data_IF_394193688466
#
_entry.id   IF_394193688466
#
_cell.length_a   1.000
_cell.length_b   1.000
_cell.length_c   1.000
_cell.angle_alpha   90.00
_cell.angle_beta   90.00
_cell.angle_gamma   90.00
#
_symmetry.space_group_name_H-M   'P 1'
#
loop_
_entity.id
_entity.type
_entity.pdbx_description
1 polymer ?
#
# COMPACT_ATOMS: atom_id res chain seq x y z
N UNK A 1 75.63 -16.43 11.54
CA UNK A 1 74.51 -17.33 11.19
C UNK A 1 73.12 -16.06 12.12
N UNK A 2 72.23 -16.05 10.99
CA UNK A 2 71.16 -14.79 10.74
C UNK A 2 69.91 -14.92 11.70
N UNK A 3 70.03 -13.68 12.43
CA UNK A 3 68.72 -13.48 13.38
C UNK A 3 67.57 -12.96 12.60
N UNK A 4 66.54 -13.65 12.05
CA UNK A 4 65.43 -13.24 11.33
C UNK A 4 64.35 -12.70 12.11
N UNK A 5 64.23 -11.15 12.39
CA UNK A 5 63.24 -10.11 13.22
C UNK A 5 61.88 -10.61 12.04
N UNK A 6 60.60 -11.22 12.63
CA UNK A 6 59.76 -11.09 11.88
C UNK A 6 58.74 -9.42 12.64
N UNK A 7 58.53 -8.91 11.52
CA UNK A 7 58.04 -7.69 12.03
C UNK A 7 56.38 -8.26 11.64
N UNK A 8 55.79 -8.32 12.66
CA UNK A 8 53.59 -8.69 12.65
C UNK A 8 53.23 -7.45 12.32
N UNK A 9 52.66 -7.24 11.02
CA UNK A 9 52.00 -6.31 10.64
C UNK A 9 50.27 -6.63 11.04
N UNK A 10 50.13 -5.56 11.96
CA UNK A 10 48.22 -5.98 12.51
C UNK A 10 47.68 -5.12 11.85
N UNK A 11 46.95 -5.97 10.42
CA UNK A 11 45.82 -5.01 9.58
C UNK A 11 44.83 -4.41 10.58
N UNK A 12 44.49 -3.31 11.03
CA UNK A 12 43.56 -2.74 11.73
C UNK A 12 42.57 -2.46 10.56
N UNK A 13 41.85 -3.23 10.47
CA UNK A 13 40.78 -3.09 9.85
C UNK A 13 39.46 -2.81 10.47
N UNK A 14 38.65 -1.30 9.92
CA UNK A 14 38.21 -0.51 10.45
C UNK A 14 36.83 -0.93 10.05
N UNK A 15 36.20 -1.89 11.25
CA UNK A 15 35.04 -2.13 11.35
C UNK A 15 34.16 -0.75 11.39
N UNK A 16 33.39 -0.54 10.04
CA UNK A 16 32.32 0.53 9.85
C UNK A 16 31.20 0.16 10.20
N UNK A 17 31.10 0.06 11.77
CA UNK A 17 29.92 0.27 12.10
C UNK A 17 29.06 0.90 11.40
N UNK A 18 28.01 -0.13 10.06
CA UNK A 18 26.83 0.51 9.56
C UNK A 18 25.81 1.33 10.87
N UNK A 19 25.52 2.34 11.35
CA UNK A 19 24.54 3.04 12.12
C UNK A 19 23.38 2.68 10.93
N UNK A 20 22.57 2.06 11.49
CA UNK A 20 21.55 1.68 10.92
C UNK A 20 20.57 3.23 11.76
N UNK A 21 20.28 4.27 10.64
CA UNK A 21 19.57 5.44 10.98
C UNK A 21 18.09 5.02 10.76
N UNK A 22 17.53 4.91 12.61
CA UNK A 22 15.75 4.93 12.74
C UNK A 22 15.64 6.38 12.37
N UNK A 23 15.26 6.42 10.88
CA UNK A 23 15.04 8.21 10.03
C UNK A 23 13.91 8.77 10.58
N UNK A 24 13.99 9.40 11.41
CA UNK A 24 12.34 9.95 11.97
C UNK A 24 12.66 11.63 11.54
N UNK A 25 11.70 11.80 10.95
CA UNK A 25 10.96 12.42 10.01
C UNK A 25 10.22 13.48 10.70
N UNK A 26 10.12 14.74 11.08
CA UNK A 26 8.63 15.35 11.60
C UNK A 26 8.69 16.94 11.17
N UNK A 27 7.38 17.39 10.34
CA UNK A 27 7.62 18.73 9.22
C UNK A 27 5.71 19.06 9.97
N UNK A 28 5.21 19.90 9.67
CA UNK A 28 3.78 20.57 9.68
C UNK A 28 3.09 19.88 8.98
N UNK A 29 3.46 19.14 7.74
CA UNK A 29 2.92 18.37 6.60
C UNK A 29 2.75 16.58 6.94
N UNK A 30 3.84 16.40 7.13
CA UNK A 30 4.11 15.06 7.32
C UNK A 30 5.16 14.80 8.31
N UNK A 31 5.01 13.25 8.67
CA UNK A 31 6.31 13.12 9.36
C UNK A 31 6.23 11.22 9.06
N UNK A 32 7.29 10.60 9.07
CA UNK A 32 8.14 9.32 9.27
C UNK A 32 8.88 8.97 10.63
N UNK A 33 8.57 8.02 10.90
CA UNK A 33 8.92 7.40 12.43
C UNK A 33 8.06 5.67 12.28
N UNK A 34 9.18 5.37 12.49
CA UNK A 34 8.71 3.54 13.11
C UNK A 34 8.50 3.28 11.66
N UNK A 35 8.79 3.48 10.98
CA UNK A 35 8.54 2.53 9.23
C UNK A 35 7.10 3.28 9.04
N UNK A 36 6.34 4.07 9.40
CA UNK A 36 5.26 4.84 9.37
C UNK A 36 4.93 5.93 8.69
N UNK A 37 4.76 6.29 7.73
CA UNK A 37 4.71 7.48 6.91
C UNK A 37 3.35 7.98 7.44
N UNK A 38 3.50 9.51 7.57
CA UNK A 38 2.08 10.18 7.48
C UNK A 38 2.17 11.25 6.79
N UNK A 39 0.76 11.59 6.70
CA UNK A 39 0.68 13.09 5.21
C UNK A 39 -0.42 13.64 5.34
N UNK A 40 -0.95 14.38 6.02
CA UNK A 40 -2.01 15.60 6.08
C UNK A 40 -2.43 16.12 5.05
N UNK A 41 -4.16 16.06 4.50
CA UNK A 41 -4.72 16.10 3.81
C UNK A 41 -6.24 16.31 4.28
N UNK A 42 -6.04 18.10 4.31
CA UNK A 42 -7.82 18.52 4.52
C UNK A 42 -7.49 18.77 6.29
N UNK A 43 -8.72 18.06 7.03
CA UNK A 43 -8.88 18.10 8.34
C UNK A 43 -8.68 16.50 8.74
N UNK A 44 -8.01 15.44 7.27
CA UNK A 44 -7.57 13.99 8.07
C UNK A 44 -6.13 13.88 7.71
N UNK A 45 -5.61 12.66 7.35
CA UNK A 45 -4.41 12.42 7.19
C UNK A 45 -4.04 11.03 6.69
N UNK A 46 -3.11 10.45 5.71
CA UNK A 46 -3.11 9.86 5.03
C UNK A 46 -2.01 8.80 6.29
N UNK A 47 -1.95 7.27 6.56
CA UNK A 47 -1.08 6.84 7.28
C UNK A 47 -0.70 5.57 6.31
N UNK A 48 0.86 5.13 5.91
CA UNK A 48 0.99 4.28 4.76
C UNK A 48 2.36 3.41 5.92
N UNK A 49 1.92 2.13 5.66
CA UNK A 49 3.24 1.34 6.59
C UNK A 49 3.24 -0.14 5.38
N UNK A 50 4.25 -0.34 5.32
CA UNK A 50 4.95 -1.45 4.79
C UNK A 50 5.04 -2.95 5.58
N UNK A 51 3.89 -3.33 5.10
CA UNK A 51 3.09 -4.94 5.79
C UNK A 51 4.84 -5.92 5.88
N UNK A 52 4.75 -6.15 4.25
CA UNK A 52 6.00 -7.28 3.72
C UNK A 52 6.77 -6.47 2.99
N UNK A 53 7.69 -6.87 2.36
CA UNK A 53 8.58 -6.28 0.73
C UNK A 53 7.49 -5.64 -0.35
N UNK A 54 5.97 -6.57 -0.68
CA UNK A 54 5.26 -6.29 -1.16
C UNK A 54 3.89 -6.00 -0.98
N UNK A 55 3.95 -5.76 0.04
CA UNK A 55 2.68 -4.99 0.73
C UNK A 55 2.52 -3.94 1.43
N UNK A 56 1.66 -3.32 0.89
CA UNK A 56 1.61 -2.17 1.20
C UNK A 56 0.21 -1.40 2.33
N UNK A 57 0.29 -1.54 3.47
CA UNK A 57 -1.29 -0.61 3.96
C UNK A 57 -1.51 1.01 3.76
N UNK A 58 -2.34 1.62 3.48
CA UNK A 58 -2.73 2.91 3.48
C UNK A 58 -3.86 2.70 3.99
N UNK A 59 -3.98 3.55 5.17
CA UNK A 59 -5.37 4.45 6.08
C UNK A 59 -5.52 5.64 5.71
N UNK A 60 -6.53 6.27 5.68
CA UNK A 60 -7.29 7.38 5.63
C UNK A 60 -7.98 7.46 7.09
N UNK A 61 -7.65 8.30 7.66
CA UNK A 61 -7.55 8.96 9.01
C UNK A 61 -8.24 10.28 9.16
N UNK A 62 -9.78 10.47 9.90
CA UNK A 62 -10.05 12.10 10.21
C UNK A 62 -11.03 11.59 11.43
N UNK A 63 -11.52 12.85 11.76
CA UNK A 63 -12.39 12.65 13.15
C UNK A 63 -13.83 11.34 13.04
N UNK A 64 -14.33 11.11 11.74
CA UNK A 64 -14.83 10.01 11.70
C UNK A 64 -14.42 8.39 11.51
N UNK A 65 -13.15 8.51 10.71
CA UNK A 65 -12.62 7.40 10.62
C UNK A 65 -11.60 7.44 11.62
N UNK A 66 -11.31 6.79 12.53
CA UNK A 66 -10.66 6.26 13.96
C UNK A 66 -9.99 5.13 13.26
N UNK A 67 -8.76 4.90 13.96
CA UNK A 67 -7.94 3.83 13.59
C UNK A 67 -8.86 2.66 14.25
N UNK A 68 -9.55 1.45 12.47
CA UNK A 68 -10.45 0.31 13.13
C UNK A 68 -9.57 -0.68 13.45
N UNK A 69 -10.55 -1.95 14.39
CA UNK A 69 -9.86 -3.41 14.11
C UNK A 69 -9.35 -3.32 12.42
N UNK A 70 -8.32 -4.38 12.68
CA UNK A 70 -7.51 -4.65 11.66
C UNK A 70 -8.29 -6.33 11.40
N UNK A 71 -9.10 -6.27 10.48
CA UNK A 71 -10.32 -7.39 9.81
C UNK A 71 -9.25 -8.23 8.71
N UNK A 72 -8.15 -7.75 7.89
CA UNK A 72 -7.14 -8.54 7.45
C UNK A 72 -6.35 -9.08 8.03
N UNK A 73 -5.23 -10.19 7.36
CA UNK A 73 -3.87 -10.60 8.20
C UNK A 73 -3.02 -9.48 8.74
N UNK A 74 -2.69 -9.27 9.83
CA UNK A 74 -1.56 -9.06 10.79
C UNK A 74 -0.55 -9.58 10.00
N UNK A 75 0.32 -8.85 9.63
CA UNK A 75 2.17 -9.30 9.05
C UNK A 75 3.36 -8.76 10.26
N UNK A 76 3.51 -9.25 11.52
CA UNK A 76 4.63 -8.90 12.29
C UNK A 76 6.12 -8.92 11.54
N UNK A 77 6.50 -9.14 11.02
CA UNK A 77 7.91 -9.07 10.24
C UNK A 77 8.07 -7.62 9.72
N UNK A 78 9.26 -7.23 10.91
CA UNK A 78 10.10 -5.64 10.14
C UNK A 78 10.58 -6.02 8.57
N UNK A 79 10.08 -4.64 8.02
CA UNK A 79 10.50 -4.02 6.83
C UNK A 79 11.12 -2.84 6.50
N UNK A 80 11.83 -3.10 6.28
CA UNK A 80 12.93 -1.82 5.67
C UNK A 80 12.32 -0.88 5.17
N UNK A 81 12.06 0.16 4.78
CA UNK A 81 11.34 1.30 4.50
C UNK A 81 12.47 2.32 3.81
N UNK A 82 12.80 2.60 2.66
CA UNK A 82 13.70 3.41 2.56
C UNK A 82 13.13 4.88 2.16
N UNK A 83 13.11 5.86 2.91
CA UNK A 83 12.43 7.08 2.94
C UNK A 83 13.09 8.15 2.19
N UNK A 84 12.76 9.04 1.08
CA UNK A 84 13.36 9.70 0.19
C UNK A 84 12.10 10.83 0.22
N UNK A 85 12.57 12.35 0.44
CA UNK A 85 11.94 13.61 0.13
C UNK A 85 13.00 13.39 -0.83
N UNK A 86 11.74 14.57 -2.27
CA UNK A 86 12.34 15.01 -3.41
C UNK A 86 11.86 16.22 -3.81
N UNK A 87 11.02 16.78 -3.04
CA UNK A 87 10.71 18.19 -3.06
C UNK A 87 9.11 18.11 -3.37
N UNK A 88 8.67 18.42 -4.14
CA UNK A 88 6.90 17.71 -4.55
C UNK A 88 6.38 16.34 -4.04
N UNK A 89 7.53 15.72 -3.84
CA UNK A 89 6.88 13.87 -4.14
C UNK A 89 7.96 13.67 -2.64
N UNK A 90 7.08 12.58 -2.26
CA UNK A 90 7.92 12.13 -1.39
C UNK A 90 7.95 10.27 -1.78
N UNK A 91 8.38 9.69 -1.45
CA UNK A 91 9.05 8.25 -2.14
C UNK A 91 9.23 7.02 -1.10
N UNK A 92 8.65 6.19 -0.96
CA UNK A 92 8.35 5.37 0.11
C UNK A 92 8.86 3.95 -0.46
N UNK A 93 10.26 3.21 -0.42
CA UNK A 93 10.38 2.00 -1.40
C UNK A 93 11.19 0.93 -0.26
N UNK A 94 10.37 -0.39 -0.40
CA UNK A 94 11.10 -1.58 -0.16
C UNK A 94 12.10 -2.47 -1.24
N UNK A 95 12.40 -3.54 -1.57
CA UNK A 95 12.88 -4.34 -2.50
C UNK A 95 12.23 -4.42 -3.55
N UNK A 96 10.80 -4.69 -3.28
CA UNK A 96 9.50 -5.14 -4.26
C UNK A 96 9.26 -3.87 -4.97
N UNK A 97 8.29 -2.85 -4.11
CA UNK A 97 6.98 -1.91 -4.28
C UNK A 97 7.82 -0.36 -3.70
N UNK A 98 7.53 0.80 -4.71
CA UNK A 98 7.68 1.50 -4.59
C UNK A 98 6.61 2.57 -4.59
N UNK A 99 5.93 3.34 -3.39
CA UNK A 99 5.16 4.17 -2.90
C UNK A 99 5.52 5.92 -3.24
N UNK A 100 5.05 6.24 -4.24
CA UNK A 100 5.15 7.69 -4.64
C UNK A 100 4.30 8.29 -4.37
N UNK A 101 4.38 9.48 -3.61
CA UNK A 101 2.86 10.22 -2.55
C UNK A 101 3.21 11.46 -3.02
N UNK A 102 2.68 12.17 -4.00
CA UNK A 102 2.61 13.77 -4.35
C UNK A 102 2.27 14.59 -2.81
N UNK A 103 2.80 15.68 -2.47
CA UNK A 103 2.48 16.72 -1.67
C UNK A 103 1.06 17.37 -1.53
N UNK A 104 1.53 17.54 -2.78
CA UNK A 104 -0.02 18.94 -3.39
C UNK A 104 -0.64 18.61 -4.86
N UNK A 105 -2.19 18.04 -4.75
CA UNK A 105 -2.99 17.49 -3.89
C UNK A 105 -2.20 16.27 -3.41
N UNK A 106 -2.35 15.72 -2.30
CA UNK A 106 -1.94 14.65 -2.05
C UNK A 106 -2.66 13.44 -2.58
N UNK A 107 -1.59 12.80 -3.40
CA UNK A 107 -1.89 11.80 -4.08
C UNK A 107 -0.85 10.42 -4.33
N UNK A 108 -1.40 9.62 -4.53
CA UNK A 108 -0.78 7.48 -4.67
C UNK A 108 -0.65 7.12 -5.29
N UNK A 109 0.89 7.07 -6.09
CA UNK A 109 0.67 5.82 -6.72
C UNK A 109 1.90 4.81 -6.56
N UNK A 110 1.32 3.74 -6.75
CA UNK A 110 2.02 2.15 -6.70
C UNK A 110 2.81 1.83 -7.97
N UNK A 111 4.43 1.92 -7.87
CA UNK A 111 5.41 1.50 -8.84
C UNK A 111 5.92 0.01 -8.49
N UNK A 112 6.59 -0.75 -9.35
CA UNK A 112 7.81 -1.18 -9.97
C UNK A 112 8.81 -0.47 -9.01
N UNK A 113 9.94 -1.35 -8.83
CA UNK A 113 11.23 -0.78 -8.33
C UNK A 113 12.16 -0.85 -9.71
N UNK A 114 11.45 -0.97 -10.71
CA UNK A 114 12.03 -0.29 -12.01
C UNK A 114 11.50 1.31 -12.47
N UNK A 115 10.64 1.43 -12.27
CA UNK A 115 9.61 2.81 -11.86
C UNK A 115 8.34 2.56 -13.23
N UNK A 116 7.73 1.55 -13.14
CA UNK A 116 6.47 0.78 -13.78
C UNK A 116 5.55 1.43 -12.58
N UNK A 117 3.98 2.37 -13.59
CA UNK A 117 3.21 2.51 -12.34
C UNK A 117 2.58 1.42 -12.64
N UNK A 118 1.81 1.02 -11.38
CA UNK A 118 1.17 -0.15 -11.17
C UNK A 118 -0.87 0.25 -11.09
N UNK A 119 -0.69 0.84 -10.08
CA UNK A 119 -1.68 1.64 -9.15
C UNK A 119 -1.73 2.85 -8.80
N UNK A 120 -2.81 3.84 -9.57
CA UNK A 120 -2.45 5.12 -9.05
C UNK A 120 -3.59 5.88 -8.52
N UNK A 121 -3.67 6.61 -7.66
CA UNK A 121 -5.37 7.26 -7.65
C UNK A 121 -5.69 8.39 -8.12
N UNK A 122 -6.97 8.77 -8.70
CA UNK A 122 -7.31 9.39 -9.32
C UNK A 122 -8.10 10.38 -9.05
N UNK A 123 -8.84 10.41 -7.95
CA UNK A 123 -9.50 11.25 -6.38
C UNK A 123 -8.76 10.44 -5.19
N UNK A 124 -8.62 9.67 -5.56
CA UNK A 124 -7.71 8.92 -3.73
C UNK A 124 -9.10 8.37 -3.16
N UNK A 125 -9.16 9.14 -1.94
CA UNK A 125 -10.40 8.98 -0.69
C UNK A 125 -11.35 10.25 -0.96
N UNK A 126 -12.45 10.29 -0.81
CA UNK A 126 -13.64 10.87 -0.75
C UNK A 126 -14.27 10.46 -0.03
N UNK A 127 -15.14 11.40 0.33
CA UNK A 127 -16.33 11.60 1.39
C UNK A 127 -17.50 12.46 1.16
N UNK A 128 -18.47 11.67 0.75
CA UNK A 128 -19.53 12.60 0.51
C UNK A 128 -20.90 12.03 1.21
N UNK A 129 -21.21 13.07 2.63
CA UNK A 129 -22.33 12.63 3.77
C UNK A 129 -21.47 11.25 4.01
N UNK A 130 -22.49 10.25 4.32
CA UNK A 130 -22.41 9.21 4.60
C UNK A 130 -21.80 7.94 3.52
N UNK A 131 -21.36 8.26 2.65
CA UNK A 131 -20.87 7.55 1.69
C UNK A 131 -19.12 7.82 1.58
N UNK A 132 -18.07 7.04 2.15
CA UNK A 132 -16.44 7.02 1.42
C UNK A 132 -16.03 6.22 0.27
N UNK A 133 -15.54 7.03 -0.18
CA UNK A 133 -15.19 6.18 -1.63
C UNK A 133 -13.52 6.12 -1.96
N UNK A 134 -12.93 5.37 -2.41
CA UNK A 134 -11.47 5.45 -3.10
C UNK A 134 -11.92 5.70 -4.59
N UNK A 135 -11.50 6.32 -5.83
CA UNK A 135 -11.07 6.10 -6.50
C UNK A 135 -9.73 6.26 -6.80
N UNK A 136 -9.38 5.57 -8.50
CA UNK A 136 -8.48 4.61 -9.18
C UNK A 136 -8.64 5.03 -10.53
N UNK A 137 -7.51 5.27 -11.03
CA UNK A 137 -6.98 5.36 -12.13
C UNK A 137 -6.99 3.62 -13.08
N UNK A 138 -7.56 3.13 -13.96
CA UNK A 138 -7.57 1.70 -14.68
C UNK A 138 -6.53 1.93 -15.88
N UNK A 139 -5.68 1.45 -16.62
CA UNK A 139 -5.15 1.31 -17.70
C UNK A 139 -5.58 0.99 -18.65
N UNK A 140 -5.41 1.66 -19.94
CA UNK A 140 -6.31 0.55 -21.06
C UNK A 140 -6.03 -0.39 -21.30
N UNK A 141 -7.12 -1.11 -21.51
CA UNK A 141 -6.53 -2.84 -21.75
C UNK A 141 -6.42 -3.85 -20.36
N UNK A 142 -6.11 -3.10 -18.95
CA UNK A 142 -5.88 -3.67 -17.79
C UNK A 142 -7.65 -4.18 -17.51
N UNK A 143 -7.56 -5.84 -17.15
CA UNK A 143 -8.22 -6.53 -16.78
C UNK A 143 -8.85 -6.86 -15.40
N UNK A 144 -9.83 -6.53 -14.27
CA UNK A 144 -10.42 -6.47 -13.12
C UNK A 144 -10.61 -8.41 -12.74
N UNK A 145 -10.18 -9.15 -11.94
CA UNK A 145 -10.50 -10.40 -11.17
C UNK A 145 -11.00 -10.11 -9.98
N UNK A 146 -10.91 -11.23 -9.18
CA UNK A 146 -11.62 -11.09 -7.77
C UNK A 146 -13.28 -10.91 -7.59
N UNK A 147 -13.11 -10.16 -6.26
CA UNK A 147 -14.89 -9.74 -5.41
C UNK A 147 -15.47 -10.55 -5.18
N UNK A 148 -14.65 -11.79 -5.48
CA UNK A 148 -15.52 -13.01 -4.46
C UNK A 148 -15.88 -14.01 -5.62
N UNK A 149 -17.25 -15.19 -4.84
CA UNK A 149 -18.30 -15.29 -5.97
C UNK A 149 -19.09 -14.60 -7.00
N UNK A 150 -19.06 -14.64 -7.83
CA UNK A 150 -20.16 -13.87 -8.63
C UNK A 150 -20.26 -15.09 -10.35
N UNK A 151 -21.51 -15.28 -10.55
CA UNK A 151 -21.72 -15.52 -11.88
C UNK A 151 -21.74 -15.27 -13.06
N UNK A 152 -20.68 -14.17 -12.92
CA UNK A 152 -20.32 -13.43 -14.25
C UNK A 152 -18.79 -13.61 -15.35
N UNK A 153 -18.32 -12.94 -16.25
CA UNK A 153 -17.94 -12.98 -16.97
C UNK A 153 -16.75 -12.73 -16.03
N UNK A 154 -15.34 -13.93 -16.31
CA UNK A 154 -14.00 -13.49 -15.35
C UNK A 154 -13.32 -11.96 -15.40
N UNK A 155 -13.22 -11.20 -16.43
CA UNK A 155 -13.17 -10.24 -16.17
C UNK A 155 -14.61 -9.04 -16.13
N UNK A 156 -13.85 -8.45 -14.30
CA UNK A 156 -15.56 -7.54 -13.71
C UNK A 156 -15.38 -6.05 -14.29
N UNK A 157 -14.19 -5.83 -15.54
CA UNK A 157 -13.87 -4.38 -15.46
C UNK A 157 -15.37 -4.01 -16.28
N UNK A 158 -15.99 -2.59 -16.40
CA UNK A 158 -17.03 -2.27 -16.79
C UNK A 158 -18.51 -3.11 -16.02
N UNK A 159 -18.35 -3.63 -14.62
CA UNK A 159 -19.33 -3.92 -13.79
C UNK A 159 -18.89 -3.66 -12.08
N UNK A 160 -20.12 -2.81 -11.86
CA UNK A 160 -20.78 -2.57 -10.21
C UNK A 160 -21.07 -3.54 -9.71
N UNK A 161 -20.38 -3.51 -8.73
CA UNK A 161 -20.63 -5.01 -7.32
C UNK A 161 -21.39 -4.26 -5.88
N UNK A 162 -21.91 -5.12 -5.26
CA UNK A 162 -22.42 -4.31 -3.79
C UNK A 162 -21.08 -5.45 -3.29
N UNK A 163 -20.43 -5.04 -1.99
CA UNK A 163 -20.05 -5.62 -1.00
C UNK A 163 -21.31 -6.13 -0.04
N UNK A 164 -21.85 -7.39 -0.25
CA UNK A 164 -22.62 -7.72 0.55
C UNK A 164 -23.05 -8.98 0.17
N UNK A 165 -22.52 -10.12 1.23
CA UNK A 165 -23.21 -11.63 1.85
C UNK A 165 -24.65 -11.47 1.51
N UNK A 166 -25.19 -12.28 0.15
CA UNK A 166 -26.69 -12.28 0.59
C UNK A 166 -26.94 -13.62 -0.63
N UNK A 167 -27.85 -14.78 0.01
CA UNK A 167 -28.25 -15.72 -0.43
C UNK A 167 -29.19 -15.89 -1.39
N UNK A 168 -28.61 -16.17 -2.55
CA UNK A 168 -29.13 -16.52 -3.69
C UNK A 168 -29.46 -18.08 -4.30
N UNK A 169 -30.32 -18.46 -3.81
CA UNK A 169 -30.91 -19.61 -4.42
C UNK A 169 -31.82 -19.57 -5.40
N UNK A 170 -30.74 -21.04 -6.50
CA UNK A 170 -31.01 -20.95 -7.50
C UNK A 170 -30.58 -19.89 -8.94
N UNK A 171 -30.01 -19.30 -8.59
CA UNK A 171 -28.85 -18.37 -9.29
C UNK A 171 -28.31 -19.22 -10.64
N UNK A 172 -28.64 -18.44 -11.77
CA UNK A 172 -27.96 -18.49 -13.03
C UNK A 172 -26.90 -17.63 -13.39
N UNK A 173 -26.48 -17.62 -14.89
CA UNK A 173 -25.61 -17.23 -15.33
C UNK A 173 -25.85 -15.26 -15.30
N UNK A 174 -24.79 -14.87 -14.62
CA UNK A 174 -25.36 -13.02 -15.11
C UNK A 174 -25.98 -12.59 -13.67
N UNK A 175 -25.77 -13.31 -12.42
CA UNK A 175 -26.02 -13.06 -11.13
C UNK A 175 -24.79 -12.44 -10.18
N UNK A 176 -24.79 -11.01 -10.21
CA UNK A 176 -23.74 -10.04 -9.86
C UNK A 176 -23.35 -9.92 -7.79
N UNK A 177 -24.46 -10.57 -7.59
CA UNK A 177 -24.30 -10.69 -6.36
C UNK A 177 -25.08 -12.08 -5.23
N UNK A 178 -24.03 -12.23 -4.48
CA UNK A 178 -24.02 -14.06 -4.20
C UNK A 178 -23.52 -14.19 -2.38
N UNK A 179 -23.50 -15.31 -2.09
CA UNK A 179 -23.37 -16.11 -0.74
C UNK A 179 -21.77 -15.28 -0.16
N UNK A 180 -20.93 -15.09 -0.82
CA UNK A 180 -19.62 -14.66 -0.40
C UNK A 180 -18.96 -13.58 -1.48
N UNK A 181 -18.69 -12.15 -0.76
CA UNK A 181 -18.30 -11.36 -1.24
C UNK A 181 -17.25 -10.78 -0.60
N UNK A 182 -16.11 -10.93 -1.50
CA UNK A 182 -14.53 -11.01 -0.92
C UNK A 182 -14.19 -9.15 -1.31
N UNK A 183 -14.16 -8.33 -0.58
CA UNK A 183 -13.21 -6.82 -1.06
C UNK A 183 -12.43 -7.12 -1.31
N UNK A 184 -11.64 -7.59 -2.28
CA UNK A 184 -10.76 -7.31 -3.22
C UNK A 184 -10.47 -7.82 -4.35
N UNK A 185 -10.07 -6.98 -5.46
CA UNK A 185 -9.60 -7.33 -6.58
C UNK A 185 -7.81 -7.50 -7.13
N UNK A 186 -8.12 -8.57 -8.39
CA UNK A 186 -6.77 -8.75 -8.94
C UNK A 186 -6.60 -7.90 -9.52
N UNK A 187 -5.63 -7.32 -10.53
CA UNK A 187 -5.18 -6.43 -11.99
C UNK A 187 -4.45 -7.94 -12.72
N UNK A 188 -4.76 -7.61 -13.88
CA UNK A 188 -3.91 -8.24 -14.58
C UNK A 188 -2.35 -7.34 -14.79
N UNK A 189 -2.63 -6.21 -14.34
CA UNK A 189 -1.17 -5.17 -14.38
C UNK A 189 -0.55 -6.04 -12.92
N UNK A 190 -0.67 -7.38 -12.43
CA UNK A 190 0.21 -8.03 -11.44
C UNK A 190 -0.16 -7.23 -10.03
N UNK A 191 -0.92 -6.28 -9.28
CA UNK A 191 -1.23 -6.43 -8.75
C UNK A 191 -2.33 -6.75 -7.91
N UNK A 192 -2.91 -6.47 -6.29
CA UNK A 192 -3.81 -6.95 -5.91
C UNK A 192 -4.14 -5.79 -5.08
N UNK A 193 -5.31 -5.46 -5.11
CA UNK A 193 -6.19 -4.39 -3.91
C UNK A 193 -7.06 -4.72 -2.62
N UNK A 194 -6.95 -4.76 -1.95
CA UNK A 194 -8.08 -4.95 -0.73
C UNK A 194 -8.61 -3.92 -0.04
N UNK A 195 -9.54 -3.91 -0.23
CA UNK A 195 -10.73 -3.28 0.72
C UNK A 195 -10.42 -3.26 2.77
N UNK A 196 -10.30 -3.18 3.11
CA UNK A 196 -10.45 -3.90 4.53
C UNK A 196 -11.02 -3.10 5.53
N UNK A 197 -12.40 -3.38 5.01
CA UNK A 197 -13.62 -2.56 5.62
C UNK A 197 -14.97 -3.91 5.39
N UNK A 198 -15.10 -3.95 6.83
CA UNK A 198 -16.78 -5.04 6.66
C UNK A 198 -17.58 -4.76 6.34
N UNK A 199 -18.02 -2.91 6.26
CA UNK A 199 -19.57 -2.55 6.20
C UNK A 199 -19.57 -3.01 4.83
N UNK A 200 -21.49 -2.96 4.33
CA UNK A 200 -21.90 -2.94 3.16
C UNK A 200 -20.89 -1.80 2.05
N UNK A 201 -20.63 -2.69 1.03
CA UNK A 201 -20.29 -1.41 -0.14
C UNK A 201 -20.73 -1.31 -1.40
#
# INVERSE_FOLDING_TARGET
MRQFSRLLFLLLVPVLFSCRQNTHVVTDLYTFQDNVFTIRKGDGQYRILALSPDIFRVTYLDSLTREPAVYAPVLETPVEVRFRDRGDRITLSTDEVVVEVRKEPVQLAFRTVDGGVKLSEEAGFQREADTTSFRFMLQEGEKIHGLGFRALPLDRRGYRFQHNNQPQYGYGVGAANLNYSMPHLVSSEKYMLLFDNPALG
#
